data_IF_455823856494
#
_entry.id   IF_455823856494
#
_cell.length_a   1.000
_cell.length_b   1.000
_cell.length_c   1.000
_cell.angle_alpha   90.00
_cell.angle_beta   90.00
_cell.angle_gamma   90.00
#
_symmetry.space_group_name_H-M   'P 1'
#
loop_
_entity.id
_entity.type
_entity.pdbx_description
1 polymer ?
#
# COMPACT_ATOMS: atom_id res chain seq x y z
N UNK A 1 8.37 4.50 -24.54
CA UNK A 1 8.22 5.13 -23.75
C UNK A 1 7.58 5.06 -22.16
N UNK A 2 6.84 4.09 -22.59
CA UNK A 2 5.89 3.98 -21.34
C UNK A 2 6.44 3.25 -19.81
N UNK A 3 7.19 2.07 -20.54
CA UNK A 3 7.98 1.40 -19.87
C UNK A 3 8.62 1.67 -18.88
N UNK A 4 9.52 2.77 -19.42
CA UNK A 4 10.99 3.55 -18.77
C UNK A 4 10.11 4.29 -17.46
N UNK A 5 8.90 4.86 -17.75
CA UNK A 5 8.59 5.94 -16.57
C UNK A 5 7.13 4.84 -15.85
N UNK A 6 7.16 4.03 -15.99
CA UNK A 6 6.67 3.41 -15.14
C UNK A 6 6.61 2.21 -14.54
N UNK A 7 6.15 1.38 -13.28
CA UNK A 7 6.60 0.56 -12.91
C UNK A 7 5.28 -0.22 -11.74
N UNK A 8 4.91 -1.46 -12.63
CA UNK A 8 3.55 -2.51 -12.36
C UNK A 8 4.09 -3.32 -11.60
N UNK A 9 3.94 -3.38 -9.88
CA UNK A 9 4.34 -4.57 -8.62
C UNK A 9 2.72 -4.99 -8.44
N UNK A 10 2.51 -6.72 -9.22
CA UNK A 10 1.05 -7.42 -8.50
C UNK A 10 1.79 -8.72 -7.63
N UNK A 11 1.07 -9.22 -7.20
CA UNK A 11 1.21 -10.61 -6.08
C UNK A 11 1.92 -11.46 -7.05
N UNK A 12 1.55 -11.71 -8.47
CA UNK A 12 1.46 -13.07 -8.92
C UNK A 12 2.40 -12.34 -10.06
N UNK A 13 3.58 -11.71 -10.41
CA UNK A 13 4.32 -11.05 -10.75
C UNK A 13 5.41 -11.88 -11.15
N UNK A 14 5.72 -12.53 -11.92
CA UNK A 14 6.34 -13.62 -12.67
C UNK A 14 7.83 -12.94 -13.55
N UNK A 15 8.96 -12.93 -13.15
CA UNK A 15 10.33 -12.83 -12.97
C UNK A 15 11.15 -13.73 -13.74
N UNK A 16 12.32 -13.63 -14.63
CA UNK A 16 12.77 -14.70 -15.55
C UNK A 16 13.51 -15.85 -14.55
N UNK A 17 13.08 -16.86 -14.64
CA UNK A 17 13.54 -18.03 -13.58
C UNK A 17 14.86 -18.51 -13.72
N UNK A 18 16.05 -18.34 -14.71
CA UNK A 18 17.66 -18.27 -14.64
C UNK A 18 17.95 -17.18 -14.18
N UNK A 19 17.21 -15.89 -14.07
CA UNK A 19 18.06 -15.52 -13.28
C UNK A 19 17.93 -15.39 -11.76
N UNK A 20 18.69 -14.73 -10.96
CA UNK A 20 18.90 -14.88 -9.44
C UNK A 20 18.81 -13.72 -9.00
N UNK A 21 18.21 -13.56 -8.01
CA UNK A 21 17.75 -12.09 -7.77
C UNK A 21 18.49 -10.78 -7.34
N UNK A 22 20.03 -11.27 -7.28
CA UNK A 22 20.79 -10.18 -7.28
C UNK A 22 21.39 -9.71 -9.23
N UNK A 23 21.07 -10.85 -9.92
CA UNK A 23 21.07 -10.23 -11.53
C UNK A 23 19.52 -9.51 -12.03
N UNK A 24 18.59 -9.87 -11.51
CA UNK A 24 17.45 -9.34 -11.64
C UNK A 24 17.61 -7.55 -11.56
N UNK A 25 17.94 -7.84 -10.25
CA UNK A 25 18.68 -6.25 -9.66
C UNK A 25 18.97 -5.55 -10.75
N UNK A 26 20.70 -5.95 -10.87
CA UNK A 26 21.27 -5.46 -12.53
C UNK A 26 20.64 -5.08 -13.39
N UNK A 27 19.93 -6.29 -13.99
CA UNK A 27 18.86 -5.92 -14.98
C UNK A 27 18.50 -5.00 -15.10
N UNK A 28 17.43 -4.83 -13.89
CA UNK A 28 16.23 -3.52 -13.90
C UNK A 28 16.90 -2.53 -13.54
N UNK A 29 18.12 -1.88 -13.44
CA UNK A 29 19.11 -0.98 -13.28
C UNK A 29 19.18 -0.20 -14.40
N UNK A 30 19.51 -1.51 -15.54
CA UNK A 30 20.05 -1.00 -16.74
C UNK A 30 18.85 -0.35 -17.80
N UNK A 31 17.71 -1.10 -17.43
CA UNK A 31 16.06 -0.65 -17.76
C UNK A 31 15.54 0.57 -17.16
N UNK A 32 15.46 0.29 -16.01
CA UNK A 32 14.89 1.90 -15.25
C UNK A 32 15.70 3.07 -14.77
N UNK A 33 15.79 4.63 -15.30
CA UNK A 33 16.55 5.68 -15.51
C UNK A 33 16.93 5.97 -14.16
N UNK A 34 16.05 6.23 -13.56
CA UNK A 34 15.94 6.48 -12.34
C UNK A 34 16.01 5.23 -11.17
N UNK A 35 16.96 4.13 -11.60
CA UNK A 35 17.09 3.19 -10.43
C UNK A 35 17.76 3.87 -9.64
N UNK A 36 17.88 3.05 -7.99
CA UNK A 36 18.97 3.29 -6.81
C UNK A 36 19.09 1.84 -6.39
N UNK A 37 20.32 1.87 -6.94
CA UNK A 37 20.90 0.28 -6.43
C UNK A 37 21.21 0.99 -4.64
N UNK A 38 21.17 1.89 -4.48
CA UNK A 38 21.52 1.77 -2.78
C UNK A 38 20.28 1.51 -1.91
N UNK A 39 18.62 1.63 -2.45
CA UNK A 39 18.01 1.77 -2.09
C UNK A 39 17.40 0.20 -1.99
N UNK A 40 17.79 -0.58 -3.56
CA UNK A 40 17.88 -2.11 -3.64
C UNK A 40 18.62 -2.76 -2.67
N UNK A 41 19.72 -2.66 -2.28
CA UNK A 41 20.81 -3.21 -1.28
C UNK A 41 20.52 -3.11 -0.43
N UNK A 42 20.20 -1.91 0.58
CA UNK A 42 20.04 -1.82 1.97
C UNK A 42 18.35 -2.65 1.86
N UNK A 43 17.69 -2.69 0.96
CA UNK A 43 16.35 -3.13 1.37
C UNK A 43 16.78 -4.45 1.55
N UNK A 44 17.59 -4.91 0.80
CA UNK A 44 18.00 -6.54 0.49
C UNK A 44 18.55 -7.13 1.35
N UNK A 45 19.53 -6.54 2.02
CA UNK A 45 20.69 -6.38 3.31
C UNK A 45 19.42 -6.62 4.56
N UNK A 46 18.58 -5.56 4.33
CA UNK A 46 17.60 -5.56 5.89
C UNK A 46 16.26 -6.98 5.83
N UNK A 47 15.98 -6.92 4.92
CA UNK A 47 14.86 -8.20 4.94
C UNK A 47 15.87 -9.76 4.54
N UNK A 48 16.65 -9.70 4.57
CA UNK A 48 18.42 -10.92 4.56
C UNK A 48 17.96 -12.07 3.49
N UNK A 49 17.25 -11.47 2.34
CA UNK A 49 16.97 -12.26 1.12
C UNK A 49 18.55 -12.86 0.44
N UNK A 50 18.55 -13.84 -0.01
CA UNK A 50 19.63 -14.73 -0.71
C UNK A 50 19.95 -13.87 -1.82
N UNK A 51 20.86 -13.05 -1.94
CA UNK A 51 21.20 -12.62 -3.77
C UNK A 51 21.40 -13.54 -4.92
N UNK A 52 21.56 -14.96 -4.15
CA UNK A 52 21.79 -16.16 -5.48
C UNK A 52 20.77 -16.85 -4.97
N UNK A 53 19.43 -16.81 -4.78
CA UNK A 53 18.36 -17.67 -5.13
C UNK A 53 17.62 -16.47 -5.98
N UNK A 54 16.79 -18.23 -6.71
CA UNK A 54 15.98 -17.59 -7.81
C UNK A 54 14.36 -17.27 -7.48
N UNK A 55 14.47 -16.08 -7.93
CA UNK A 55 12.67 -15.42 -7.37
C UNK A 55 11.56 -16.41 -7.15
N UNK A 56 11.36 -17.83 -9.09
CA UNK A 56 10.71 -19.06 -8.19
C UNK A 56 10.64 -19.47 -7.11
N UNK A 57 11.65 -19.83 -6.33
CA UNK A 57 11.84 -20.31 -5.19
C UNK A 57 11.51 -19.67 -3.70
N UNK A 58 11.59 -18.48 -3.69
CA UNK A 58 11.04 -17.37 -2.76
C UNK A 58 9.39 -17.98 -2.20
N UNK A 59 8.89 -18.30 -0.77
CA UNK A 59 7.40 -18.05 -0.30
C UNK A 59 7.19 -16.92 -0.97
N UNK A 60 6.16 -16.78 -0.83
CA UNK A 60 5.15 -15.84 -1.42
C UNK A 60 5.34 -14.32 -0.46
N UNK A 61 5.60 -14.38 0.85
CA UNK A 61 5.79 -13.22 1.58
C UNK A 61 7.14 -12.65 0.75
N UNK A 62 8.34 -13.32 0.66
CA UNK A 62 9.15 -13.12 -0.02
C UNK A 62 9.18 -13.15 -0.69
N UNK A 63 8.63 -13.36 -1.98
CA UNK A 63 8.80 -12.93 -3.50
C UNK A 63 7.57 -11.41 -3.66
N UNK A 64 6.70 -11.29 -2.64
CA UNK A 64 6.34 -10.02 -2.41
C UNK A 64 7.44 -8.70 -2.03
N UNK A 65 7.81 -8.98 -0.34
CA UNK A 65 9.22 -8.49 -0.29
C UNK A 65 10.12 -8.14 -1.22
N UNK A 66 10.44 -9.04 -2.42
CA UNK A 66 11.29 -9.08 -3.40
C UNK A 66 11.04 -8.08 -4.51
N UNK A 67 9.42 -8.11 -4.93
CA UNK A 67 8.70 -7.49 -5.93
C UNK A 67 8.80 -5.80 -5.10
N UNK A 68 8.35 -5.51 -3.77
CA UNK A 68 8.52 -4.45 -3.35
C UNK A 68 10.13 -3.43 -3.31
N UNK A 69 10.76 -4.10 -3.62
CA UNK A 69 12.14 -3.48 -3.79
C UNK A 69 12.14 -3.37 -4.70
N UNK A 70 12.16 -4.13 -5.65
CA UNK A 70 12.13 -3.65 -7.36
C UNK A 70 11.30 -2.24 -7.66
N UNK A 71 9.94 -2.71 -6.97
CA UNK A 71 8.58 -0.71 -7.13
C UNK A 71 9.67 -0.01 -6.76
N UNK A 72 9.80 -0.06 -5.33
CA UNK A 72 10.96 1.22 -4.29
C UNK A 72 12.28 1.46 -5.29
N UNK A 73 12.98 0.53 -5.88
CA UNK A 73 14.06 1.04 -5.90
C UNK A 73 14.20 1.60 -7.96
N UNK A 74 13.11 1.33 -8.28
CA UNK A 74 12.93 1.75 -9.90
C UNK A 74 12.72 3.20 -9.92
N UNK A 75 11.68 3.71 -8.88
CA UNK A 75 11.87 5.18 -8.43
C UNK A 75 11.42 5.56 -10.19
N UNK A 76 10.53 5.38 -10.60
CA UNK A 76 9.57 5.65 -11.79
C UNK A 76 8.77 6.69 -11.68
N UNK A 77 8.50 7.39 -12.52
CA UNK A 77 7.66 8.66 -11.98
C UNK A 77 6.14 8.09 -11.36
N UNK A 78 5.57 6.86 -12.25
CA UNK A 78 4.59 6.52 -11.90
C UNK A 78 4.89 4.34 -11.26
N UNK A 79 4.98 4.77 -10.21
CA UNK A 79 4.53 3.54 -9.39
C UNK A 79 3.48 2.83 -9.17
N UNK A 80 2.82 1.51 -9.29
CA UNK A 80 1.52 0.74 -8.78
C UNK A 80 1.86 -0.37 -8.17
N UNK A 81 1.47 -0.29 -7.06
CA UNK A 81 1.45 -1.57 -6.29
C UNK A 81 0.27 -2.11 -6.00
N UNK A 82 -0.05 -3.37 -6.67
CA UNK A 82 -1.67 -4.19 -6.56
C UNK A 82 -1.43 -5.15 -5.57
N UNK A 83 -2.01 -4.76 -4.17
CA UNK A 83 -2.05 -6.02 -3.44
C UNK A 83 -0.47 -6.07 -2.75
N UNK A 84 0.33 -5.06 -2.61
CA UNK A 84 1.63 -5.35 -2.42
C UNK A 84 2.28 -6.21 -1.74
N UNK A 85 1.28 -5.95 -0.38
CA UNK A 85 1.83 -7.52 0.86
C UNK A 85 1.38 -8.19 1.31
N UNK A 86 0.84 -9.09 0.19
CA UNK A 86 -0.01 -10.68 0.09
C UNK A 86 0.66 -11.59 0.58
N UNK A 87 0.39 -12.08 1.53
CA UNK A 87 1.41 -13.08 2.14
C UNK A 87 2.47 -12.57 3.02
N UNK A 88 2.66 -11.37 3.22
CA UNK A 88 3.79 -10.85 4.38
C UNK A 88 2.94 -11.36 5.68
N UNK A 89 4.22 -11.12 6.68
CA UNK A 89 3.65 -11.06 7.77
C UNK A 89 3.81 -9.69 8.53
N UNK A 90 2.53 -9.15 9.28
CA UNK A 90 2.69 -8.25 10.16
C UNK A 90 3.96 -7.31 10.01
N UNK A 91 4.86 -7.45 10.76
CA UNK A 91 5.85 -6.57 10.88
C UNK A 91 6.64 -6.47 9.70
N UNK A 92 6.82 -7.03 8.62
CA UNK A 92 7.41 -7.09 7.30
C UNK A 92 6.47 -5.98 6.49
N UNK A 93 4.88 -6.07 6.75
CA UNK A 93 4.32 -4.77 6.19
C UNK A 93 4.37 -3.86 6.61
N UNK A 94 4.60 -3.67 7.97
CA UNK A 94 4.53 -2.58 8.61
C UNK A 94 6.28 -1.55 8.13
N UNK A 95 7.75 -2.48 8.27
CA UNK A 95 8.48 -2.28 7.56
C UNK A 95 8.48 -1.50 5.73
N UNK A 96 7.64 -2.43 4.55
CA UNK A 96 7.44 -1.56 3.55
C UNK A 96 6.53 -0.65 3.64
N UNK A 97 5.60 -0.41 4.23
CA UNK A 97 5.20 1.17 4.58
C UNK A 97 6.16 2.03 4.68
N UNK A 98 6.73 1.72 5.87
CA UNK A 98 7.66 2.57 6.33
C UNK A 98 8.60 2.95 5.65
N UNK A 99 9.10 2.34 4.69
CA UNK A 99 10.33 2.51 3.58
C UNK A 99 9.49 2.81 2.37
N UNK A 100 8.48 2.88 1.84
CA UNK A 100 7.64 3.67 0.92
C UNK A 100 7.47 5.25 1.46
N UNK A 101 7.01 5.34 2.37
CA UNK A 101 6.95 6.44 2.86
C UNK A 101 8.53 7.62 2.93
N UNK A 102 9.41 6.48 3.33
CA UNK A 102 10.90 7.33 3.74
C UNK A 102 11.06 7.33 2.43
N UNK A 103 10.90 7.06 1.27
CA UNK A 103 11.67 7.02 -0.27
C UNK A 103 10.71 8.12 -0.91
N UNK A 104 9.14 8.13 -0.74
CA UNK A 104 8.30 9.28 -0.99
C UNK A 104 8.87 10.29 -0.85
N UNK A 105 8.93 10.86 0.63
CA UNK A 105 9.73 12.08 0.98
C UNK A 105 10.61 12.63 1.23
N UNK A 106 11.86 11.61 0.01
CA UNK A 106 12.93 11.56 -0.60
C UNK A 106 12.85 12.08 -1.78
N UNK A 107 12.12 11.33 -2.77
CA UNK A 107 11.62 11.33 -3.94
C UNK A 107 10.37 11.31 -4.36
N UNK A 108 9.09 12.55 -4.28
CA UNK A 108 8.16 12.59 -4.05
C UNK A 108 7.89 11.79 -6.07
N UNK A 109 7.03 11.26 -6.34
CA UNK A 109 6.01 10.51 -7.17
C UNK A 109 5.03 10.40 -7.38
N UNK A 110 4.60 10.26 -7.93
CA UNK A 110 3.34 9.28 -8.39
C UNK A 110 3.43 8.21 -7.65
N UNK A 111 2.25 7.52 -6.91
CA UNK A 111 2.68 6.17 -5.97
C UNK A 111 1.19 5.58 -6.04
N UNK A 112 0.30 4.48 -6.81
CA UNK A 112 -0.73 4.28 -6.80
C UNK A 112 -0.65 2.69 -6.23
N UNK A 113 -1.23 2.70 -5.00
CA UNK A 113 -1.64 1.59 -4.17
C UNK A 113 -2.95 0.93 -3.74
N UNK A 114 -2.83 -0.38 -4.06
CA UNK A 114 -4.30 -1.06 -3.98
C UNK A 114 -4.43 -1.80 -2.69
N UNK A 115 -4.84 -1.94 -1.57
CA UNK A 115 -5.16 -2.35 -0.52
C UNK A 115 -6.80 -2.69 -0.12
N UNK A 116 -6.53 -4.09 1.14
CA UNK A 116 -7.82 -4.17 1.59
C UNK A 116 -7.40 -3.58 3.26
N UNK A 117 -6.27 -3.64 3.43
CA UNK A 117 -5.88 -3.05 4.63
C UNK A 117 -5.45 -1.53 4.77
N UNK A 118 -6.66 -0.76 4.92
CA UNK A 118 -6.90 0.00 5.15
C UNK A 118 -6.13 1.29 6.54
N UNK A 119 -6.55 0.18 7.86
CA UNK A 119 -6.19 1.23 8.58
C UNK A 119 -4.46 0.85 9.12
N UNK A 120 -4.07 0.31 7.72
CA UNK A 120 -2.03 -0.06 7.81
C UNK A 120 -1.83 1.20 6.83
N UNK A 121 -2.43 1.46 5.74
CA UNK A 121 -2.00 2.73 5.09
C UNK A 121 -2.92 4.11 5.10
N UNK A 122 -3.41 4.31 5.90
CA UNK A 122 -4.55 5.24 6.27
C UNK A 122 -3.61 6.34 6.11
N UNK A 123 -2.34 6.39 6.74
CA UNK A 123 -1.17 7.61 7.48
C UNK A 123 -0.25 8.13 5.92
N UNK A 124 -0.65 7.10 5.20
CA UNK A 124 0.55 7.42 3.65
C UNK A 124 -0.21 8.09 2.53
N UNK A 125 -1.84 8.28 2.74
CA UNK A 125 -2.51 8.58 1.99
C UNK A 125 -2.78 9.98 1.59
N UNK A 126 -2.58 10.46 0.17
CA UNK A 126 -3.25 11.95 0.31
C UNK A 126 -4.07 12.07 -0.45
N UNK A 127 -5.08 10.91 -1.27
CA UNK A 127 -5.61 10.63 -1.74
C UNK A 127 -6.53 9.16 -1.82
N UNK A 128 -7.84 8.81 -1.93
CA UNK A 128 -8.66 7.51 -1.73
C UNK A 128 -9.70 7.16 -2.35
N UNK A 129 -9.25 6.57 -3.72
CA UNK A 129 -10.45 6.41 -4.76
C UNK A 129 -10.90 4.95 -4.74
N UNK A 130 -12.22 4.99 -3.88
CA UNK A 130 -12.80 3.72 -4.02
C UNK A 130 -13.91 2.96 -5.29
N UNK A 131 -13.34 1.94 -5.52
CA UNK A 131 -13.78 1.18 -6.39
C UNK A 131 -14.72 -0.07 -6.50
N UNK A 132 -16.29 -0.36 -6.79
CA UNK A 132 -17.41 -1.08 -6.39
C UNK A 132 -17.75 -1.24 -7.71
N UNK A 133 -17.75 -2.78 -8.47
CA UNK A 133 -18.18 -3.11 -9.76
C UNK A 133 -17.93 -2.41 -10.60
N UNK A 134 -16.56 -2.11 -10.89
CA UNK A 134 -15.83 -1.40 -11.81
C UNK A 134 -16.06 0.03 -11.80
N UNK A 135 -17.08 0.69 -11.36
CA UNK A 135 -17.14 2.09 -10.76
C UNK A 135 -16.79 2.54 -9.58
N UNK A 136 -16.29 3.85 -9.75
CA UNK A 136 -15.92 4.58 -8.70
C UNK A 136 -17.15 5.01 -8.10
N UNK A 137 -16.84 4.71 -6.57
CA UNK A 137 -17.81 5.15 -5.63
C UNK A 137 -17.85 6.43 -5.10
N UNK A 138 -16.25 6.62 -4.98
CA UNK A 138 -15.73 7.95 -3.88
C UNK A 138 -14.30 8.26 -4.56
N UNK A 139 -14.32 9.12 -4.92
CA UNK A 139 -12.79 9.98 -5.20
C UNK A 139 -12.46 11.35 -4.26
N UNK A 140 -11.64 11.15 -2.87
CA UNK A 140 -11.83 12.25 -2.42
C UNK A 140 -10.32 12.14 -1.25
N UNK A 141 -9.59 13.55 -1.58
CA UNK A 141 -8.80 13.50 -0.64
C UNK A 141 -8.86 12.93 1.02
N UNK A 142 -7.80 12.19 1.67
CA UNK A 142 -7.68 12.16 3.30
C UNK A 142 -8.43 13.62 3.52
N UNK A 143 -8.12 14.61 3.79
CA UNK A 143 -8.37 15.72 4.55
C UNK A 143 -9.88 15.85 4.44
N UNK A 144 -10.26 15.95 2.80
CA UNK A 144 -11.79 16.46 2.98
C UNK A 144 -12.40 15.16 3.17
N UNK A 145 -12.09 13.71 3.67
CA UNK A 145 -12.86 12.58 3.89
C UNK A 145 -12.39 13.09 5.90
N UNK A 146 -11.77 13.41 6.12
CA UNK A 146 -11.82 13.61 7.63
C UNK A 146 -12.78 14.93 8.21
N UNK A 147 -12.96 15.59 7.38
CA UNK A 147 -14.04 16.78 7.26
C UNK A 147 -15.28 16.27 7.14
N UNK A 148 -15.64 15.31 6.15
CA UNK A 148 -16.61 14.96 5.75
C UNK A 148 -17.58 14.10 6.71
N UNK A 149 -17.14 13.14 7.29
CA UNK A 149 -17.50 12.37 8.47
C UNK A 149 -17.18 12.37 9.77
N UNK A 150 -17.76 12.14 10.61
CA UNK A 150 -17.53 11.81 12.06
C UNK A 150 -17.61 10.64 12.65
N UNK A 151 -16.91 10.21 13.17
CA UNK A 151 -17.15 8.55 13.72
C UNK A 151 -17.52 8.90 15.35
N UNK A 152 -18.86 8.77 15.83
CA UNK A 152 -18.81 8.68 17.30
C UNK A 152 -19.16 7.34 17.78
N UNK A 153 -19.03 7.23 19.09
CA UNK A 153 -19.12 6.13 20.29
C UNK A 153 -19.56 7.05 21.67
N UNK A 154 -20.64 6.36 21.99
CA UNK A 154 -21.25 6.13 22.88
C UNK A 154 -22.10 5.18 23.86
N UNK A 155 -22.87 5.55 24.43
CA UNK A 155 -24.42 5.27 25.00
C UNK A 155 -25.42 5.38 23.65
N UNK A 156 -25.30 3.92 23.69
CA UNK A 156 -26.44 4.10 22.56
C UNK A 156 -27.21 4.74 22.47
N UNK A 157 -28.44 5.04 23.30
CA UNK A 157 -29.86 6.05 23.41
C UNK A 157 -29.32 7.67 23.02
N UNK A 158 -27.68 8.32 23.72
CA UNK A 158 -27.37 9.62 23.19
C UNK A 158 -27.17 9.47 22.03
N UNK A 159 -26.38 8.37 20.91
CA UNK A 159 -25.84 8.62 19.93
C UNK A 159 -26.90 8.15 18.93
N UNK A 160 -28.16 7.57 19.07
CA UNK A 160 -29.21 7.45 18.94
C UNK A 160 -30.16 9.10 18.16
N UNK A 161 -30.25 9.38 19.82
CA UNK A 161 -30.78 10.47 19.77
C UNK A 161 -30.02 12.04 18.95
N UNK A 162 -28.59 11.93 19.23
CA UNK A 162 -27.53 12.93 18.07
C UNK A 162 -27.68 12.83 17.03
N UNK A 163 -27.53 11.17 16.13
CA UNK A 163 -28.17 10.77 14.86
C UNK A 163 -28.95 11.11 13.77
N UNK A 164 -30.31 11.53 14.87
CA UNK A 164 -31.25 12.65 14.52
C UNK A 164 -31.72 13.51 13.85
N UNK A 165 -30.39 14.04 13.99
CA UNK A 165 -30.38 15.53 13.99
C UNK A 165 -29.15 15.69 12.70
N UNK A 166 -28.12 14.87 12.19
CA UNK A 166 -27.58 14.77 11.45
C UNK A 166 -27.16 13.22 10.57
N UNK A 167 -26.70 13.73 9.27
CA UNK A 167 -26.84 12.98 8.16
C UNK A 167 -26.28 11.04 8.26
N UNK A 168 -27.13 10.12 8.93
CA UNK A 168 -26.77 9.06 9.27
C UNK A 168 -26.04 8.16 8.44
N UNK A 169 -24.63 7.88 8.53
CA UNK A 169 -23.69 7.09 7.21
C UNK A 169 -24.09 5.83 7.21
N UNK A 170 -23.76 5.58 8.79
CA UNK A 170 -23.60 4.05 9.47
C UNK A 170 -23.86 3.89 11.07
N UNK A 171 -24.01 2.94 10.85
CA UNK A 171 -24.36 2.57 12.80
C UNK A 171 -24.19 1.38 13.32
N UNK A 172 -23.51 1.03 14.17
CA UNK A 172 -23.38 -0.45 14.50
C UNK A 172 -23.35 -0.45 16.56
N UNK A 173 -24.08 -1.44 17.21
CA UNK A 173 -23.79 -1.67 18.49
C UNK A 173 -22.10 -2.19 18.46
N UNK A 174 -21.83 -1.29 19.84
CA UNK A 174 -20.25 -2.34 20.48
C UNK A 174 -20.76 -3.12 21.37
N UNK A 175 -21.68 -2.87 22.14
CA UNK A 175 -22.46 -3.95 23.22
C UNK A 175 -23.76 -3.38 23.42
N UNK A 176 -24.32 -4.17 24.82
CA UNK A 176 -25.89 -3.90 24.76
C UNK A 176 -25.89 -2.37 25.24
N UNK A 177 -25.09 -1.84 25.30
CA UNK A 177 -25.10 -0.20 25.92
C UNK A 177 -24.49 0.94 25.29
N UNK A 178 -23.52 0.71 24.02
CA UNK A 178 -22.94 1.10 23.25
C UNK A 178 -23.33 1.37 21.97
N UNK A 179 -23.16 1.96 21.46
CA UNK A 179 -22.93 2.04 19.79
C UNK A 179 -22.09 3.07 19.25
N UNK A 180 -21.51 2.61 17.92
CA UNK A 180 -20.92 3.21 17.29
C UNK A 180 -21.69 3.70 15.64
N UNK A 181 -21.30 4.70 15.53
CA UNK A 181 -22.25 6.00 14.57
C UNK A 181 -21.20 6.46 13.56
N UNK A 182 -21.52 6.35 11.87
CA UNK A 182 -20.07 7.50 11.68
C UNK A 182 -21.72 8.93 10.93
N UNK A 183 -21.49 9.79 11.06
CA UNK A 183 -22.70 10.81 10.73
C UNK A 183 -21.99 12.13 10.11
N UNK A 184 -22.96 13.11 8.99
CA UNK A 184 -22.15 13.63 8.67
C UNK A 184 -22.96 15.19 8.83
#
# INVERSE_FOLDING_TARGET
>A
FVSANMIFIDDQMSLPAALTLREILEEASRFYKHWDMGIAERLFDYFSLNPKQHHGNLSKGMKSTFNMILGLSARCPLTIFDEPTTGMDASVRKDFYRALLKDYLAYPRTVIISSHHLDEIEHLLEDVLVLNKGRVQLHRSISDLKEWAIGLQGEKELIEKWALNHELIYMEPIDDNRSYAVVR
#
